data_IF_385429806993
#
_entry.id   IF_385429806993
#
_cell.length_a   1.000
_cell.length_b   1.000
_cell.length_c   1.000
_cell.angle_alpha   90.00
_cell.angle_beta   90.00
_cell.angle_gamma   90.00
#
_symmetry.space_group_name_H-M   'P 1'
#
loop_
_entity.id
_entity.type
_entity.pdbx_description
1 polymer ?
#
# COMPACT_ATOMS: atom_id res chain seq x y z
N UNK A 1 0.32 13.77 -7.91
CA UNK A 1 1.64 12.65 -8.57
C UNK A 1 2.94 13.05 -7.80
N UNK A 2 3.38 11.80 -7.85
CA UNK A 2 4.88 11.33 -6.89
C UNK A 2 5.85 12.50 -6.50
N UNK A 3 6.04 13.13 -5.62
CA UNK A 3 7.50 14.46 -5.41
C UNK A 3 8.16 12.73 -6.09
N UNK A 4 9.48 13.36 -6.16
CA UNK A 4 10.99 12.90 -6.47
C UNK A 4 11.95 12.62 -5.28
N UNK A 5 10.99 13.06 -3.87
CA UNK A 5 11.05 13.42 -2.24
C UNK A 5 10.30 12.46 -1.68
N UNK A 6 9.69 11.84 -1.93
CA UNK A 6 8.72 10.66 -1.02
C UNK A 6 9.53 9.63 -1.33
N UNK A 7 9.31 8.83 0.23
CA UNK A 7 9.69 7.80 0.61
C UNK A 7 8.64 6.44 0.32
N UNK A 8 9.18 5.15 -0.02
CA UNK A 8 8.53 3.95 -0.17
C UNK A 8 8.71 3.02 0.64
N UNK A 9 7.68 2.50 1.36
CA UNK A 9 8.00 1.34 1.64
C UNK A 9 7.40 0.25 1.17
N UNK A 10 7.79 -0.82 0.88
CA UNK A 10 7.68 -2.04 -0.04
C UNK A 10 7.49 -3.33 1.06
N UNK A 11 6.19 -3.42 0.46
CA UNK A 11 5.97 -5.24 0.79
C UNK A 11 5.55 -6.17 -0.08
N UNK A 12 6.06 -7.31 0.10
CA UNK A 12 6.40 -8.30 -1.05
C UNK A 12 6.03 -10.04 -0.58
N UNK A 13 4.89 -10.62 -1.40
CA UNK A 13 4.67 -11.87 -1.16
C UNK A 13 5.52 -12.80 -2.43
N UNK A 14 5.36 -13.96 -2.32
CA UNK A 14 5.87 -14.67 -3.20
C UNK A 14 4.45 -15.23 -3.86
N UNK A 15 3.36 -14.89 -3.41
CA UNK A 15 1.85 -15.98 -3.38
C UNK A 15 1.50 -15.52 -4.61
N UNK A 16 0.15 -15.86 -5.17
CA UNK A 16 -0.84 -15.66 -6.35
C UNK A 16 -0.85 -14.25 -7.03
N UNK A 17 -0.54 -13.44 -6.09
CA UNK A 17 -1.01 -12.45 -6.28
C UNK A 17 -1.89 -11.50 -6.88
N UNK A 18 -2.28 -10.68 -6.56
CA UNK A 18 -4.14 -9.37 -7.10
C UNK A 18 -4.41 -9.54 -8.20
N UNK A 19 -5.33 -10.03 -9.05
CA UNK A 19 -6.03 -9.96 -10.79
C UNK A 19 -5.79 -8.37 -10.59
N UNK A 20 -5.67 -7.11 -11.80
CA UNK A 20 -5.86 -6.22 -12.27
C UNK A 20 -6.99 -5.65 -11.20
N UNK A 21 -8.28 -6.24 -11.68
CA UNK A 21 -9.38 -5.74 -11.65
C UNK A 21 -9.60 -5.79 -10.38
N UNK A 22 -8.86 -6.50 -9.31
CA UNK A 22 -9.15 -6.14 -8.02
C UNK A 22 -8.34 -5.46 -7.20
N UNK A 23 -6.71 -4.85 -7.35
CA UNK A 23 -5.88 -4.18 -6.93
C UNK A 23 -6.59 -3.22 -6.44
N UNK A 24 -7.26 -2.72 -6.70
CA UNK A 24 -8.31 -1.20 -6.01
C UNK A 24 -9.68 -1.78 -5.21
N UNK A 25 -10.46 -2.83 -5.62
CA UNK A 25 -11.22 -3.19 -4.80
C UNK A 25 -11.24 -3.84 -3.54
N UNK A 26 -9.68 -4.90 -3.59
CA UNK A 26 -9.13 -5.24 -2.10
C UNK A 26 -9.37 -4.24 -0.83
N UNK A 27 -8.97 -2.88 -1.41
CA UNK A 27 -9.05 -2.10 -0.03
C UNK A 27 -10.75 -1.30 0.48
N UNK A 28 -11.77 -2.43 -0.18
CA UNK A 28 -13.11 -1.28 -0.16
C UNK A 28 -13.16 -2.16 1.09
N UNK A 29 -14.46 -1.81 2.03
CA UNK A 29 -15.11 -2.65 2.91
C UNK A 29 -15.81 -3.88 2.23
N UNK A 30 -16.50 -3.49 1.35
CA UNK A 30 -17.40 -4.68 0.68
C UNK A 30 -16.50 -6.12 0.06
N UNK A 31 -15.13 -6.03 -0.02
CA UNK A 31 -14.73 -7.04 -0.60
C UNK A 31 -14.36 -8.40 0.95
N UNK A 32 -14.70 -8.09 1.66
CA UNK A 32 -14.06 -8.63 3.27
C UNK A 32 -15.25 -9.51 3.70
N UNK A 33 -15.83 -10.01 3.34
CA UNK A 33 -17.25 -10.95 3.78
C UNK A 33 -16.97 -12.07 5.03
N UNK A 34 -15.83 -12.81 5.42
CA UNK A 34 -15.26 -13.64 5.99
C UNK A 34 -13.73 -13.01 6.81
N UNK A 35 -13.18 -12.59 6.08
CA UNK A 35 -11.47 -12.87 6.04
C UNK A 35 -11.03 -11.53 6.61
N UNK A 36 -11.69 -11.08 7.62
CA UNK A 36 -11.15 -9.43 8.60
C UNK A 36 -11.10 -8.48 7.57
N UNK A 37 -11.19 -7.09 8.86
CA UNK A 37 -11.31 -5.82 7.54
C UNK A 37 -9.78 -5.50 7.18
N UNK A 38 -8.61 -6.17 7.06
CA UNK A 38 -6.63 -5.66 6.92
C UNK A 38 -6.61 -4.96 6.50
N UNK A 39 -6.80 -4.48 5.02
CA UNK A 39 -6.38 -3.47 4.21
C UNK A 39 -7.19 -2.36 3.50
N UNK A 40 -8.35 -2.36 4.12
CA UNK A 40 -9.22 -1.56 4.49
C UNK A 40 -8.73 -0.57 5.92
N UNK A 41 -8.49 -1.53 6.93
CA UNK A 41 -8.29 -0.53 7.93
C UNK A 41 -6.94 -0.25 7.64
N UNK A 42 -5.91 -0.61 7.32
CA UNK A 42 -4.59 -0.34 6.87
C UNK A 42 -4.55 0.93 5.59
N UNK A 43 -5.30 1.17 4.97
CA UNK A 43 -5.46 2.18 3.70
C UNK A 43 -6.57 3.47 4.82
N UNK A 44 -7.26 3.18 5.59
CA UNK A 44 -7.88 3.79 6.10
C UNK A 44 -7.04 4.90 7.42
N UNK A 45 -6.37 3.90 7.87
CA UNK A 45 -4.74 4.46 8.66
C UNK A 45 -4.04 4.96 8.56
N UNK A 46 -3.25 4.46 7.46
CA UNK A 46 -2.39 5.30 6.65
C UNK A 46 -2.41 6.56 6.19
N UNK A 47 -4.29 6.68 5.18
CA UNK A 47 -4.65 7.94 5.50
C UNK A 47 -4.99 9.04 6.09
N UNK A 48 -5.33 8.92 7.40
CA UNK A 48 -5.25 10.01 8.57
C UNK A 48 -3.86 10.58 8.58
N UNK A 49 -2.70 10.15 8.12
CA UNK A 49 -1.23 10.59 8.01
C UNK A 49 -0.98 11.04 6.62
N UNK A 50 -1.67 11.25 5.63
CA UNK A 50 -1.29 11.55 4.39
C UNK A 50 -0.99 10.60 3.70
N UNK A 51 -0.68 9.10 3.87
CA UNK A 51 -0.20 8.01 3.70
C UNK A 51 -0.68 7.19 2.51
N UNK A 52 -0.12 6.80 1.30
CA UNK A 52 -1.09 6.54 0.17
C UNK A 52 -0.61 4.62 0.68
N UNK A 53 -1.57 4.10 0.11
CA UNK A 53 -1.12 1.87 -0.28
C UNK A 53 -2.00 1.87 -1.52
N UNK A 54 -0.95 1.00 -2.07
CA UNK A 54 -1.47 0.50 -3.66
C UNK A 54 -0.85 -1.06 -3.55
N UNK A 55 -1.42 -2.03 -4.14
CA UNK A 55 -0.83 -2.74 -4.94
C UNK A 55 -0.80 -2.80 -6.35
N UNK A 56 0.69 -3.37 -6.61
CA UNK A 56 1.44 -2.80 -7.73
C UNK A 56 2.51 -4.04 -8.54
N UNK A 57 1.82 -5.34 -7.61
CA UNK A 57 2.46 -6.50 -7.66
C UNK A 57 2.02 -7.62 -9.81
N UNK A 58 2.58 -8.43 -9.76
CA UNK A 58 1.57 -8.93 -10.83
C UNK A 58 1.59 -10.56 -10.70
N UNK A 59 0.02 -10.58 -11.33
CA UNK A 59 -0.65 -11.58 -10.53
C UNK A 59 0.78 -13.10 -10.98
N UNK A 60 0.39 -13.99 -10.52
CA UNK A 60 1.25 -14.92 -10.53
C UNK A 60 2.99 -14.40 -9.84
N UNK A 61 2.60 -13.60 -9.78
CA UNK A 61 4.62 -13.30 -8.76
C UNK A 61 4.44 -12.68 -7.48
N UNK A 62 3.02 -13.21 -6.93
CA UNK A 62 2.96 -12.55 -5.40
C UNK A 62 2.40 -11.55 -5.35
N UNK A 63 2.18 -10.60 -4.57
CA UNK A 63 1.62 -9.23 -4.07
C UNK A 63 2.40 -7.98 -3.73
N UNK A 64 2.53 -7.26 -4.10
CA UNK A 64 3.36 -5.90 -4.02
C UNK A 64 2.59 -4.78 -3.68
N UNK A 65 2.61 -4.51 -2.35
CA UNK A 65 1.79 -3.27 -1.63
C UNK A 65 3.13 -2.28 -1.42
N UNK A 66 3.03 -1.19 -2.27
CA UNK A 66 3.26 0.24 -2.01
C UNK A 66 3.29 1.00 -0.94
N UNK A 67 3.69 1.37 -0.07
CA UNK A 67 3.27 2.81 1.17
C UNK A 67 4.22 3.88 0.47
N UNK A 68 3.19 4.86 -0.17
CA UNK A 68 4.08 6.02 0.00
C UNK A 68 3.96 7.30 1.00
N UNK A 69 5.26 7.78 1.59
CA UNK A 69 5.48 8.68 2.52
C UNK A 69 5.77 10.15 2.15
N UNK A 70 4.68 10.70 2.19
CA UNK A 70 5.37 12.28 1.46
C UNK A 70 6.82 12.88 2.14
N UNK A 71 7.40 13.26 1.71
CA UNK A 71 8.62 13.95 2.18
C UNK A 71 8.47 14.54 3.90
N UNK A 72 7.42 15.28 4.03
CA UNK A 72 7.32 15.82 5.80
C UNK A 72 6.97 14.45 6.60
N UNK A 73 6.50 13.31 5.94
CA UNK A 73 6.45 11.97 6.80
C UNK A 73 7.43 11.34 7.24
N UNK A 74 8.61 11.88 7.18
CA UNK A 74 9.97 11.20 7.54
C UNK A 74 11.24 12.05 7.91
N UNK A 75 12.18 11.60 8.39
CA UNK A 75 13.12 12.14 9.05
C UNK A 75 14.44 11.37 8.24
N UNK A 76 15.11 12.00 7.47
CA UNK A 76 16.89 11.00 7.12
C UNK A 76 17.41 11.19 8.15
N UNK A 77 18.60 10.76 8.29
CA UNK A 77 18.82 10.40 9.44
C UNK A 77 20.70 11.22 9.03
N UNK A 78 20.71 11.26 7.69
CA UNK A 78 22.34 11.78 7.28
C UNK A 78 21.68 13.55 7.24
N UNK A 79 21.40 14.10 8.19
CA UNK A 79 21.67 15.72 8.17
C UNK A 79 22.90 15.59 9.41
N UNK A 80 24.16 15.89 8.42
CA UNK A 80 25.63 15.46 8.95
C UNK A 80 25.70 17.45 8.39
#
# INVERSE_FOLDING_TARGET
>A
AFSGDDLQIIIEDNGVGVPKEEKEKIFRREYFKNTGFGLFLSREILAITDLTIREEGTLGSGARFVITVPRSGYRNSLQG
#
